data_IF_151640142965
#
_entry.id   IF_151640142965
#
_cell.length_a   1.000
_cell.length_b   1.000
_cell.length_c   1.000
_cell.angle_alpha   90.00
_cell.angle_beta   90.00
_cell.angle_gamma   90.00
#
_symmetry.space_group_name_H-M   'P 1'
#
loop_
_entity.id
_entity.type
_entity.pdbx_description
1 polymer ?
#
# COMPACT_ATOMS: atom_id res chain seq x y z
N UNK A 1 10.38 7.50 -5.07
CA UNK A 1 12.08 7.80 -5.48
C UNK A 1 12.98 7.12 -6.07
N UNK A 2 13.56 5.82 -6.32
CA UNK A 2 13.93 5.45 -7.13
C UNK A 2 14.26 5.53 -8.25
N UNK A 3 13.01 6.35 -8.97
CA UNK A 3 13.24 6.45 -10.28
C UNK A 3 13.34 8.29 -10.21
N UNK A 4 13.55 8.98 -9.11
CA UNK A 4 14.13 10.40 -9.01
C UNK A 4 15.14 10.86 -9.19
N UNK A 5 16.18 9.61 -8.59
CA UNK A 5 17.68 9.72 -8.44
C UNK A 5 17.66 9.24 -6.93
N UNK A 6 17.07 8.73 -6.11
CA UNK A 6 17.61 8.07 -4.79
C UNK A 6 17.65 9.24 -3.95
N UNK A 7 18.48 8.87 -3.03
CA UNK A 7 18.21 9.46 -1.70
C UNK A 7 18.49 11.48 -1.45
N UNK A 8 19.00 12.06 -2.71
CA UNK A 8 19.10 12.96 -2.50
C UNK A 8 17.61 13.70 -2.75
N UNK A 9 17.00 12.90 -3.98
CA UNK A 9 15.50 13.36 -3.97
C UNK A 9 14.46 13.18 -3.46
N UNK A 10 14.74 12.56 -1.64
CA UNK A 10 13.73 12.15 -1.02
C UNK A 10 13.08 13.44 -0.57
N UNK A 11 13.95 14.48 -0.27
CA UNK A 11 13.01 16.02 0.06
C UNK A 11 12.02 16.17 -1.23
N UNK A 12 12.23 16.63 -2.23
CA UNK A 12 11.27 17.05 -3.67
C UNK A 12 10.05 15.55 -3.58
N UNK A 13 10.61 14.78 -3.39
CA UNK A 13 9.50 13.48 -3.30
C UNK A 13 8.24 13.20 -2.72
N UNK A 14 8.86 13.91 -1.29
CA UNK A 14 8.00 13.92 -0.13
C UNK A 14 7.36 15.35 0.02
N UNK A 15 8.13 16.49 -0.82
CA UNK A 15 6.97 18.13 -0.93
C UNK A 15 5.68 17.40 -1.73
N UNK A 16 5.86 16.41 -3.04
CA UNK A 16 4.94 16.43 -3.65
C UNK A 16 4.26 15.44 -3.43
N UNK A 17 4.80 14.30 -1.95
CA UNK A 17 3.72 13.85 -0.90
C UNK A 17 2.55 14.51 -0.35
N UNK A 18 2.83 15.65 -0.01
CA UNK A 18 2.48 16.72 0.80
C UNK A 18 1.50 17.81 -0.21
N UNK A 19 2.10 17.77 -1.06
CA UNK A 19 1.22 18.61 -2.03
C UNK A 19 0.27 17.77 -2.21
N UNK A 20 -1.13 18.38 -2.48
CA UNK A 20 -2.47 18.01 -2.56
C UNK A 20 -3.04 17.76 -3.77
N UNK A 21 -2.15 18.56 -4.92
CA UNK A 21 -2.34 18.85 -6.12
C UNK A 21 -1.32 17.82 -7.08
N UNK A 22 -0.85 17.33 -6.50
CA UNK A 22 0.40 16.71 -7.14
C UNK A 22 -0.08 14.49 -7.45
N UNK A 23 -1.81 13.98 -6.81
CA UNK A 23 -1.51 12.52 -6.86
C UNK A 23 -0.78 11.89 -6.17
N UNK A 24 0.58 12.18 -5.65
CA UNK A 24 1.50 11.30 -5.51
C UNK A 24 1.51 10.91 -4.09
N UNK A 25 1.26 9.43 -3.90
CA UNK A 25 1.44 8.77 -1.94
C UNK A 25 2.63 8.16 -1.74
N UNK A 26 2.74 8.74 -0.58
CA UNK A 26 4.05 7.59 -0.27
C UNK A 26 3.55 6.07 -0.06
N UNK A 27 3.92 5.53 -0.95
CA UNK A 27 3.77 3.54 -0.95
C UNK A 27 4.05 3.08 0.50
N UNK A 28 3.35 2.02 1.09
CA UNK A 28 4.05 1.49 2.07
C UNK A 28 3.11 2.31 3.56
N UNK A 29 3.24 3.59 3.56
CA UNK A 29 2.50 4.27 4.44
C UNK A 29 0.57 4.47 4.32
N UNK A 30 0.67 4.51 6.02
CA UNK A 30 -0.49 4.55 6.24
C UNK A 30 -1.72 2.95 6.16
N UNK A 31 -2.76 2.36 6.87
CA UNK A 31 -3.30 1.81 7.10
C UNK A 31 -4.90 2.32 6.90
N UNK A 32 -5.73 1.14 6.74
CA UNK A 32 -7.41 1.73 6.29
C UNK A 32 -7.63 1.25 8.09
N UNK A 33 -7.38 0.37 8.81
CA UNK A 33 -7.39 -0.03 10.06
C UNK A 33 -6.64 0.37 11.33
N UNK A 34 -5.56 0.37 10.91
CA UNK A 34 -4.18 0.58 12.08
C UNK A 34 -4.08 2.67 11.73
N UNK A 35 -4.45 2.79 12.73
CA UNK A 35 -4.09 3.98 13.52
C UNK A 35 -2.85 4.56 14.22
N UNK A 36 -2.53 3.66 14.44
CA UNK A 36 -1.04 3.28 14.98
C UNK A 36 0.03 2.65 14.16
N UNK A 37 1.46 2.16 15.03
CA UNK A 37 2.03 1.37 14.13
C UNK A 37 1.06 -0.29 13.62
N UNK A 38 1.67 -0.48 12.47
CA UNK A 38 0.94 -1.71 12.04
C UNK A 38 2.04 -2.90 12.47
N UNK A 39 1.53 -3.72 13.99
CA UNK A 39 1.75 -4.81 14.25
C UNK A 39 2.59 -5.53 13.73
N UNK A 40 2.01 -5.78 12.49
CA UNK A 40 2.86 -6.99 11.31
C UNK A 40 4.09 -6.14 10.42
N UNK A 41 4.21 -4.85 10.61
CA UNK A 41 5.47 -4.17 10.33
C UNK A 41 6.69 -4.04 11.01
N UNK A 42 6.14 -4.42 12.81
CA UNK A 42 7.38 -4.52 13.58
C UNK A 42 8.31 -5.58 13.35
N UNK A 43 7.68 -6.60 13.19
CA UNK A 43 8.56 -8.07 12.98
C UNK A 43 8.87 -8.12 11.31
N UNK A 44 7.89 -7.60 10.66
CA UNK A 44 8.66 -7.35 9.16
C UNK A 44 9.95 -6.32 9.31
N UNK A 45 9.99 -5.83 10.29
CA UNK A 45 11.01 -4.94 9.95
C UNK A 45 12.31 -5.81 10.67
N UNK A 46 12.53 -6.38 11.47
CA UNK A 46 12.90 -7.35 12.58
C UNK A 46 13.84 -8.40 11.24
N UNK A 47 12.70 -9.04 10.63
CA UNK A 47 13.20 -9.95 9.63
C UNK A 47 14.16 -9.46 8.86
N UNK A 48 13.58 -7.83 8.05
CA UNK A 48 14.32 -6.95 7.12
C UNK A 48 16.10 -7.13 7.70
N UNK A 49 16.02 -6.84 8.65
CA UNK A 49 17.40 -6.35 9.67
C UNK A 49 18.30 -7.98 9.20
N UNK A 50 17.50 -9.04 9.89
CA UNK A 50 17.98 -10.28 10.13
C UNK A 50 18.56 -10.95 8.35
N UNK A 51 17.77 -10.43 7.55
CA UNK A 51 17.94 -10.92 5.50
C UNK A 51 19.02 -10.12 5.51
N UNK A 52 18.95 -9.33 5.39
CA UNK A 52 19.96 -7.87 5.01
C UNK A 52 21.13 -8.37 5.89
N UNK A 53 21.60 -8.36 6.79
CA UNK A 53 22.28 -8.92 8.08
C UNK A 53 23.15 -10.35 7.39
N UNK A 54 22.49 -11.63 7.01
CA UNK A 54 22.78 -12.39 6.46
C UNK A 54 23.34 -12.61 4.78
N UNK A 55 22.78 -12.17 4.21
CA UNK A 55 23.19 -11.95 2.90
C UNK A 55 24.31 -10.63 2.38
N UNK A 56 24.77 -10.04 3.73
CA UNK A 56 25.72 -9.13 3.75
C UNK A 56 25.35 -7.96 2.59
N UNK A 57 24.10 -7.61 2.82
CA UNK A 57 23.65 -6.28 1.80
C UNK A 57 23.30 -5.43 2.77
N UNK A 58 24.18 -4.99 4.26
CA UNK A 58 23.89 -3.97 4.92
C UNK A 58 24.16 -2.92 4.56
N UNK A 59 24.46 -2.80 3.05
CA UNK A 59 25.13 -1.20 2.56
C UNK A 59 24.40 -1.13 1.44
N UNK A 60 23.10 -1.16 1.32
CA UNK A 60 22.08 -1.61 0.14
C UNK A 60 21.78 -0.49 0.12
N UNK A 61 21.66 0.65 -0.61
CA UNK A 61 21.66 1.76 -1.19
C UNK A 61 20.13 2.00 -1.07
N UNK A 62 19.18 1.51 -1.46
CA UNK A 62 17.63 0.95 -0.90
C UNK A 62 17.45 1.06 0.04
N UNK A 63 18.10 -0.07 1.29
CA UNK A 63 17.63 -0.23 2.66
C UNK A 63 17.71 1.43 3.05
N UNK A 64 19.35 2.20 2.82
CA UNK A 64 19.47 3.58 3.53
C UNK A 64 18.48 4.38 3.28
N UNK A 65 17.96 4.34 1.77
CA UNK A 65 16.62 5.27 1.34
C UNK A 65 15.07 5.15 1.96
N UNK A 66 15.37 3.63 2.41
CA UNK A 66 13.94 3.21 2.88
C UNK A 66 13.79 3.62 4.63
N UNK A 67 15.43 3.51 5.12
CA UNK A 67 15.51 3.84 6.51
C UNK A 67 15.49 5.51 6.69
N UNK A 68 16.26 6.57 5.59
CA UNK A 68 15.22 7.37 5.77
C UNK A 68 13.86 8.11 5.52
N UNK A 69 13.03 7.56 4.86
CA UNK A 69 12.00 7.46 4.46
C UNK A 69 11.15 7.31 5.54
N UNK A 70 11.24 6.15 6.37
CA UNK A 70 10.92 5.63 7.60
C UNK A 70 10.70 6.96 8.62
N UNK A 71 12.21 7.21 8.80
CA UNK A 71 12.64 8.34 9.87
C UNK A 71 11.96 9.47 9.46
N UNK A 72 11.89 10.13 8.22
CA UNK A 72 11.17 11.34 8.09
C UNK A 72 9.46 10.92 7.89
N UNK A 73 8.77 10.12 7.88
CA UNK A 73 7.72 9.92 8.12
C UNK A 73 7.24 9.50 9.48
N UNK A 74 8.42 9.62 10.31
CA UNK A 74 7.93 9.12 11.67
C UNK A 74 8.33 10.73 12.57
N UNK A 75 9.16 11.64 11.98
CA UNK A 75 9.43 13.00 12.43
C UNK A 75 8.65 14.12 12.03
N UNK A 76 7.71 13.68 10.71
CA UNK A 76 7.36 14.85 9.92
C UNK A 76 6.27 15.16 10.49
N UNK A 77 5.37 16.40 10.64
CA UNK A 77 4.22 16.51 11.40
C UNK A 77 3.32 16.79 10.15
N UNK A 78 3.78 16.32 8.74
CA UNK A 78 2.71 15.62 7.72
C UNK A 78 2.18 14.61 8.00
N UNK A 79 2.88 13.34 8.59
CA UNK A 79 2.75 12.25 8.13
C UNK A 79 2.45 11.70 9.84
N UNK A 80 2.63 12.66 10.87
CA UNK A 80 2.42 12.50 12.28
C UNK A 80 0.59 12.28 12.66
N UNK A 81 0.59 13.89 11.85
CA UNK A 81 -0.65 14.31 11.96
C UNK A 81 -1.93 13.20 11.75
N UNK A 82 -1.14 13.02 10.21
CA UNK A 82 -2.61 12.23 9.63
C UNK A 82 -2.14 10.09 10.11
N UNK A 83 -1.43 9.87 10.91
CA UNK A 83 -1.04 8.51 11.21
C UNK A 83 -0.43 7.84 10.36
N UNK A 84 0.29 8.20 9.29
CA UNK A 84 1.09 7.81 7.92
C UNK A 84 2.19 7.07 8.70
N UNK A 85 1.85 6.21 9.35
CA UNK A 85 2.91 4.94 10.01
C UNK A 85 3.54 3.69 8.83
N UNK A 86 5.15 3.40 8.37
CA UNK A 86 5.32 2.19 7.70
C UNK A 86 3.98 1.02 7.73
N UNK A 87 3.68 0.37 6.97
CA UNK A 87 3.05 -0.50 7.23
C UNK A 87 3.50 -2.47 6.42
N UNK A 88 3.05 -3.17 6.62
CA UNK A 88 3.90 -4.78 6.31
C UNK A 88 4.45 -4.46 4.95
N UNK A 89 3.61 -3.87 3.95
CA UNK A 89 4.15 -3.69 2.11
C UNK A 89 5.32 -3.13 2.27
N UNK A 90 5.58 -2.11 3.32
CA UNK A 90 6.82 -1.19 3.14
C UNK A 90 8.75 -2.07 3.34
N UNK A 91 8.13 -2.76 4.18
CA UNK A 91 9.72 -3.62 4.18
C UNK A 91 9.53 -5.11 3.75
N UNK A 92 8.34 -5.53 3.40
CA UNK A 92 8.29 -6.92 2.62
C UNK A 92 8.75 -6.57 1.05
N UNK A 93 8.60 -5.27 0.95
CA UNK A 93 8.98 -5.30 -0.75
C UNK A 93 10.87 -5.18 -0.84
N UNK A 94 11.34 -4.45 0.60
CA UNK A 94 12.53 -4.45 0.60
C UNK A 94 13.42 -5.81 0.64
N UNK A 95 12.87 -6.98 1.82
CA UNK A 95 12.79 -8.34 2.25
C UNK A 95 12.84 -9.43 0.56
N UNK A 96 11.78 -9.12 -0.35
CA UNK A 96 11.34 -9.87 -1.68
C UNK A 96 12.81 -9.71 -2.60
N UNK A 97 12.94 -8.34 -2.23
CA UNK A 97 14.03 -7.66 -3.68
C UNK A 97 15.03 -7.83 -2.88
N UNK A 98 15.69 -7.97 -1.30
CA UNK A 98 17.05 -8.29 -1.15
C UNK A 98 17.23 -10.25 -1.53
N UNK A 99 16.13 -10.76 -1.53
CA UNK A 99 16.50 -12.24 -1.92
C UNK A 99 16.09 -12.47 -3.41
N UNK A 100 16.06 -11.54 -4.28
CA UNK A 100 16.16 -11.45 -5.51
C UNK A 100 14.79 -12.00 -6.28
N UNK A 101 13.42 -11.34 -5.87
CA UNK A 101 12.57 -11.36 -6.09
C UNK A 101 12.51 -10.77 -7.05
N UNK A 102 11.68 -10.55 -8.35
CA UNK A 102 11.33 -8.92 -8.87
C UNK A 102 9.96 -8.44 -8.64
N UNK A 103 10.10 -6.81 -8.55
CA UNK A 103 9.05 -6.49 -8.28
C UNK A 103 7.39 -6.53 -8.90
N UNK A 104 7.76 -6.75 -10.13
CA UNK A 104 6.29 -7.47 -10.98
C UNK A 104 5.45 -8.91 -9.52
N UNK A 105 6.52 -9.66 -9.47
CA UNK A 105 6.12 -10.98 -8.04
C UNK A 105 5.58 -10.45 -7.03
N UNK A 106 6.00 -9.21 -6.45
CA UNK A 106 5.96 -9.11 -5.13
C UNK A 106 4.42 -9.32 -5.18
N UNK A 107 3.30 -8.91 -5.75
CA UNK A 107 1.65 -8.81 -5.54
C UNK A 107 1.24 -10.22 -5.55
N UNK A 108 2.17 -11.40 -6.76
CA UNK A 108 2.08 -12.56 -6.65
C UNK A 108 2.26 -13.45 -5.03
N UNK A 109 3.58 -13.56 -4.63
CA UNK A 109 3.67 -13.97 -3.43
C UNK A 109 3.09 -13.43 -2.38
N UNK A 110 2.46 -11.68 -2.54
CA UNK A 110 1.05 -12.11 -1.80
C UNK A 110 0.14 -12.50 -1.73
N UNK A 111 -0.74 -12.68 -2.54
CA UNK A 111 -1.84 -13.47 -3.06
C UNK A 111 -1.45 -14.60 -2.60
N UNK A 112 -0.60 -15.77 -3.26
CA UNK A 112 -0.21 -16.97 -2.78
C UNK A 112 -0.11 -17.15 -0.92
N UNK A 113 0.31 -16.24 -0.20
CA UNK A 113 0.21 -16.59 1.51
C UNK A 113 -1.23 -16.12 1.44
N UNK A 114 -1.94 -15.00 0.85
CA UNK A 114 -2.86 -14.64 1.14
C UNK A 114 -4.01 -15.73 0.54
N UNK A 115 -4.04 -16.55 -0.18
CA UNK A 115 -4.89 -17.43 -0.60
C UNK A 115 -5.15 -18.30 0.50
N UNK A 116 -4.76 -18.80 1.12
CA UNK A 116 -5.23 -19.49 2.84
C UNK A 116 -6.43 -18.77 3.14
N UNK A 117 -6.01 -17.51 3.62
CA UNK A 117 -7.11 -16.37 4.35
C UNK A 117 -7.95 -16.42 3.27
N UNK A 118 -7.81 -16.03 2.32
CA UNK A 118 -9.10 -16.56 1.54
C UNK A 118 -10.00 -17.19 1.29
N UNK A 119 -9.57 -18.83 1.37
CA UNK A 119 -10.17 -20.37 1.54
C UNK A 119 -11.00 -19.74 2.63
N UNK A 120 -10.19 -19.56 3.90
CA UNK A 120 -10.91 -19.27 5.09
C UNK A 120 -12.16 -19.11 5.19
N UNK A 121 -11.96 -17.51 4.80
CA UNK A 121 -13.34 -16.74 4.95
C UNK A 121 -13.89 -16.84 4.21
N UNK A 122 -13.77 -17.57 2.43
CA UNK A 122 -15.21 -18.34 1.91
C UNK A 122 -16.02 -19.35 2.60
N UNK A 123 -15.44 -19.97 3.55
CA UNK A 123 -15.81 -21.63 4.02
C UNK A 123 -16.42 -21.22 4.88
N UNK A 124 -16.12 -20.01 5.78
CA UNK A 124 -16.76 -19.19 6.93
C UNK A 124 -18.02 -18.77 6.76
N UNK A 125 -18.06 -18.06 5.69
CA UNK A 125 -18.80 -17.54 4.65
C UNK A 125 -20.07 -18.25 4.06
N UNK A 126 -19.80 -19.49 3.17
CA UNK A 126 -20.64 -20.76 3.47
C UNK A 126 -21.35 -21.46 4.10
N UNK A 127 -20.48 -21.78 4.84
CA UNK A 127 -20.53 -22.73 5.91
C UNK A 127 -21.46 -21.72 6.95
N UNK A 128 -22.15 -20.57 7.04
CA UNK A 128 -23.10 -19.80 8.26
C UNK A 128 -24.42 -20.19 7.37
N UNK A 129 -25.63 -20.72 8.44
CA UNK A 129 -26.54 -21.40 8.17
C UNK A 129 -27.44 -19.84 7.80
N UNK A 130 -26.68 -18.39 8.37
CA UNK A 130 -27.44 -17.38 7.52
C UNK A 130 -27.20 -16.48 6.84
N UNK A 131 -25.92 -17.48 5.95
CA UNK A 131 -25.59 -16.26 4.54
C UNK A 131 -26.82 -15.91 4.21
N UNK A 132 -26.30 -15.01 3.34
CA UNK A 132 -26.79 -14.38 2.25
C UNK A 132 -26.13 -13.59 1.02
N UNK A 133 -26.72 -13.37 0.00
CA UNK A 133 -26.07 -13.24 -0.94
C UNK A 133 -25.68 -11.61 -0.58
N UNK A 134 -24.41 -10.77 -1.14
CA UNK A 134 -24.22 -9.55 -0.56
C UNK A 134 -24.48 -8.46 -1.43
N UNK A 135 -25.84 -8.25 -2.11
CA UNK A 135 -26.28 -7.04 -2.69
C UNK A 135 -26.80 -5.64 -2.12
N UNK A 136 -25.38 -5.19 -2.41
CA UNK A 136 -25.61 -3.23 -1.62
C UNK A 136 -26.26 -2.83 -2.70
N UNK A 137 -26.81 -2.12 -2.19
CA UNK A 137 -27.46 -0.57 -2.35
C UNK A 137 -26.91 0.63 -3.64
N UNK A 138 -27.33 1.21 -4.65
CA UNK A 138 -26.83 2.77 -4.85
C UNK A 138 -27.66 3.51 -4.42
N UNK A 139 -26.38 4.86 -4.30
CA UNK A 139 -27.47 6.35 -4.22
C UNK A 139 -27.45 6.64 -5.78
N UNK A 140 -28.44 6.66 -6.71
CA UNK A 140 -28.55 7.38 -7.84
C UNK A 140 -28.53 8.56 -7.63
N UNK A 141 -27.62 9.37 -8.39
CA UNK A 141 -28.06 10.79 -8.67
C UNK A 141 -28.04 11.29 -10.15
N UNK A 142 -28.14 10.33 -10.88
CA UNK A 142 -28.39 10.94 -12.72
C UNK A 142 -29.35 11.18 -12.42
N UNK A 143 -29.68 11.69 -13.77
CA UNK A 143 -31.10 12.11 -14.66
C UNK A 143 -32.28 11.53 -14.44
N UNK A 144 -33.36 11.24 -14.30
CA UNK A 144 -34.71 10.34 -14.35
C UNK A 144 -34.53 10.13 -15.59
N UNK A 145 -35.34 9.17 -15.65
CA UNK A 145 -35.64 8.63 -17.31
C UNK A 145 -36.10 9.34 -18.23
N UNK A 146 -35.48 10.01 -18.95
CA UNK A 146 -35.45 11.16 -19.88
C UNK A 146 -35.43 10.48 -21.72
N UNK A 147 -36.47 11.17 -22.08
CA UNK A 147 -36.27 10.26 -24.08
C UNK A 147 -35.50 10.96 -24.13
N UNK A 148 -34.57 10.11 -24.89
CA UNK A 148 -33.51 10.68 -25.90
C UNK A 148 -33.40 11.20 -27.52
N UNK A 149 -33.65 12.32 -27.41
CA UNK A 149 -33.78 12.66 -28.96
C UNK A 149 -32.81 12.28 -30.28
N UNK A 150 -33.15 11.81 -31.24
CA UNK A 150 -32.51 10.80 -32.41
C UNK A 150 -31.11 11.86 -32.08
N UNK A 151 -30.27 11.63 -32.63
CA UNK A 151 -28.52 12.08 -32.71
C UNK A 151 -29.08 13.28 -34.02
N UNK A 152 -29.30 13.34 -34.89
CA UNK A 152 -29.81 14.47 -35.86
C UNK A 152 -30.10 15.63 -35.34
N UNK A 153 -30.86 15.61 -34.07
CA UNK A 153 -31.87 16.46 -33.38
C UNK A 153 -31.16 16.68 -31.90
N UNK A 154 -29.80 16.44 -31.63
CA UNK A 154 -29.42 17.06 -30.51
C UNK A 154 -28.25 17.72 -30.95
N UNK A 155 -28.66 19.20 -30.38
CA UNK A 155 -27.54 20.08 -30.67
C UNK A 155 -26.23 20.35 -30.44
#
# INVERSE_FOLDING_TARGET
VQRMGGIEKIGDFIKQVKDKNSNVKLMGFGHRVYKNYDPRAKLMRETCHEVLGALGKNNDPILKLAMELEKIALEDDYFVSRKLYPNVDFYSGIVQRAIGIPVSLFTAVFALARTVGWIAQLNEMIGDPEYKIGRPRQLYNGSTKRDVTPIAKRT
#
